data_IF_596700969843
#
_entry.id   IF_596700969843
#
_cell.length_a   1.000
_cell.length_b   1.000
_cell.length_c   1.000
_cell.angle_alpha   90.00
_cell.angle_beta   90.00
_cell.angle_gamma   90.00
#
_symmetry.space_group_name_H-M   'P 1'
#
loop_
_entity.id
_entity.type
_entity.pdbx_description
1 polymer ?
#
# COMPACT_ATOMS: atom_id res chain seq x y z
N UNK A 1 1.44 -8.85 -60.33
CA UNK A 1 0.19 -9.00 -59.45
C UNK A 1 0.37 -9.83 -58.67
N UNK A 2 -0.10 -9.42 -57.31
CA UNK A 2 0.33 -10.29 -56.34
C UNK A 2 -0.93 -11.54 -55.79
N UNK A 3 -0.76 -12.33 -55.20
CA UNK A 3 -1.05 -13.36 -55.01
C UNK A 3 -1.99 -13.28 -54.37
N UNK A 4 -3.14 -13.61 -54.40
CA UNK A 4 -4.44 -12.99 -53.69
C UNK A 4 -3.95 -14.03 -51.97
N UNK A 5 -4.29 -13.03 -51.11
CA UNK A 5 -4.14 -13.23 -49.72
C UNK A 5 -4.90 -14.06 -49.00
N UNK A 6 -4.97 -15.98 -48.69
CA UNK A 6 -5.58 -16.33 -48.38
C UNK A 6 -5.48 -16.65 -47.16
N UNK A 7 -6.24 -16.90 -46.26
CA UNK A 7 -5.90 -17.17 -44.49
C UNK A 7 -6.06 -18.44 -44.80
N UNK A 8 -4.79 -19.17 -44.33
CA UNK A 8 -4.97 -20.81 -44.51
C UNK A 8 -4.26 -21.18 -43.23
N UNK A 9 -3.19 -22.55 -43.19
CA UNK A 9 -3.02 -22.73 -42.17
C UNK A 9 -1.22 -22.01 -42.25
N UNK A 10 -0.79 -21.48 -42.96
CA UNK A 10 0.57 -20.99 -43.56
C UNK A 10 0.59 -19.77 -42.74
N UNK A 11 -0.76 -19.45 -43.77
CA UNK A 11 -0.85 -17.42 -42.60
C UNK A 11 -0.83 -18.04 -41.54
N UNK A 12 -1.68 -18.45 -41.06
CA UNK A 12 -2.39 -18.50 -39.40
C UNK A 12 -1.09 -18.74 -39.02
N UNK A 13 0.29 -19.63 -39.02
CA UNK A 13 1.19 -19.78 -38.56
C UNK A 13 1.90 -18.95 -37.86
N UNK A 14 2.31 -18.58 -39.81
CA UNK A 14 3.28 -17.26 -39.40
C UNK A 14 2.75 -15.69 -38.64
N UNK A 15 1.33 -15.76 -39.08
CA UNK A 15 1.10 -14.50 -37.94
C UNK A 15 0.97 -14.61 -36.19
N UNK A 16 1.31 -15.87 -36.45
CA UNK A 16 1.10 -16.00 -34.55
C UNK A 16 1.94 -16.12 -34.26
N UNK A 17 3.40 -16.51 -35.06
CA UNK A 17 5.21 -16.47 -34.71
C UNK A 17 5.06 -14.79 -34.90
N UNK A 18 4.69 -14.05 -35.78
CA UNK A 18 4.88 -12.45 -35.48
C UNK A 18 4.39 -12.14 -34.34
N UNK A 19 2.97 -12.38 -33.82
CA UNK A 19 2.57 -11.69 -32.61
C UNK A 19 3.48 -12.22 -31.82
N UNK A 20 3.75 -13.39 -31.43
CA UNK A 20 5.07 -13.56 -30.24
C UNK A 20 5.41 -12.70 -30.25
N UNK A 21 6.49 -12.57 -31.36
CA UNK A 21 8.03 -11.71 -31.17
C UNK A 21 7.37 -10.22 -31.01
N UNK A 22 6.37 -9.62 -31.46
CA UNK A 22 5.89 -8.41 -31.30
C UNK A 22 5.70 -8.23 -29.95
N UNK A 23 4.54 -9.37 -29.33
CA UNK A 23 4.65 -9.21 -27.41
C UNK A 23 5.74 -9.08 -26.56
N UNK A 24 6.89 -10.02 -27.25
CA UNK A 24 7.99 -10.27 -26.53
C UNK A 24 9.27 -8.64 -26.67
N UNK A 25 8.80 -7.84 -27.39
CA UNK A 25 8.97 -6.32 -27.32
C UNK A 25 8.17 -5.35 -26.41
N UNK A 26 6.71 -5.96 -26.75
CA UNK A 26 5.93 -4.95 -25.89
C UNK A 26 5.79 -4.88 -24.38
N UNK A 27 5.89 -6.54 -24.07
CA UNK A 27 5.20 -6.77 -22.51
C UNK A 27 5.92 -6.05 -21.32
N UNK A 28 6.86 -5.71 -21.58
CA UNK A 28 7.60 -4.78 -20.34
C UNK A 28 7.52 -3.46 -20.52
N UNK A 29 6.84 -2.82 -21.49
CA UNK A 29 6.47 -1.57 -21.92
C UNK A 29 5.11 -1.25 -21.32
N UNK A 30 4.91 -0.39 -19.80
CA UNK A 30 3.58 -0.25 -19.49
C UNK A 30 2.72 0.92 -20.49
N UNK A 31 3.53 1.51 -21.19
CA UNK A 31 3.19 2.84 -22.34
C UNK A 31 2.24 2.12 -23.28
N UNK A 32 3.01 1.01 -23.78
CA UNK A 32 2.32 0.39 -25.11
C UNK A 32 1.23 -0.72 -24.74
N UNK A 33 1.83 -1.22 -23.55
CA UNK A 33 0.49 -2.27 -23.30
C UNK A 33 -0.39 -1.35 -22.77
N UNK A 34 -0.35 -0.62 -22.42
CA UNK A 34 -2.29 0.36 -21.63
C UNK A 34 -2.58 1.02 -23.21
N UNK A 35 -2.21 1.24 -24.20
CA UNK A 35 -2.68 1.76 -25.10
C UNK A 35 -2.76 0.53 -26.07
N UNK A 36 -2.58 -1.05 -25.61
CA UNK A 36 -2.91 -1.96 -26.21
C UNK A 36 -4.40 -2.45 -26.17
N UNK A 37 -4.37 -2.21 -24.65
CA UNK A 37 -5.54 -2.41 -23.39
C UNK A 37 -6.43 -1.65 -24.43
N UNK A 38 -6.32 -0.28 -24.46
CA UNK A 38 -7.27 0.59 -25.11
C UNK A 38 -7.92 0.37 -26.36
N UNK A 39 -6.98 -0.12 -26.87
CA UNK A 39 -7.00 0.00 -28.19
C UNK A 39 -7.53 -1.31 -28.55
N UNK A 40 -7.97 -2.45 -28.00
CA UNK A 40 -8.79 -3.66 -28.09
C UNK A 40 -10.24 -3.43 -27.09
N UNK A 41 -9.97 -2.58 -26.32
CA UNK A 41 -11.84 -1.74 -25.51
C UNK A 41 -12.23 -1.31 -27.24
N UNK A 42 -11.96 -0.18 -27.66
CA UNK A 42 -12.67 0.54 -29.06
C UNK A 42 -12.87 -0.79 -29.82
N UNK A 43 -12.98 -1.93 -30.11
CA UNK A 43 -13.00 -2.92 -30.59
C UNK A 43 -13.63 -4.28 -29.84
N UNK A 44 -14.15 -4.06 -28.44
CA UNK A 44 -15.14 -4.09 -27.28
C UNK A 44 -14.29 -5.67 -27.01
N UNK A 45 -13.34 -5.51 -26.68
CA UNK A 45 -12.46 -6.46 -25.96
C UNK A 45 -12.01 -5.79 -24.34
N UNK A 46 -13.13 -6.36 -22.93
CA UNK A 46 -12.85 -6.00 -21.87
C UNK A 46 -11.07 -5.75 -21.56
N UNK A 47 -10.75 -4.95 -20.94
CA UNK A 47 -9.03 -4.94 -20.59
C UNK A 47 -8.26 -6.46 -19.87
N UNK A 48 -9.62 -7.10 -18.96
CA UNK A 48 -8.98 -8.30 -18.89
C UNK A 48 -9.04 -9.34 -19.73
N UNK A 49 -9.84 -9.52 -20.87
CA UNK A 49 -9.84 -9.99 -21.72
C UNK A 49 -8.74 -10.11 -22.69
N UNK A 50 -8.35 -8.65 -23.08
CA UNK A 50 -7.30 -8.02 -23.88
C UNK A 50 -6.41 -8.91 -23.14
N UNK A 51 -5.94 -8.54 -22.03
CA UNK A 51 -4.40 -9.14 -20.83
C UNK A 51 -4.81 -10.76 -21.51
N UNK A 52 -5.67 -11.35 -21.15
CA UNK A 52 -5.29 -12.80 -21.23
C UNK A 52 -5.28 -13.33 -22.84
N UNK A 53 -5.61 -12.82 -23.57
CA UNK A 53 -5.37 -13.12 -24.86
C UNK A 53 -3.71 -12.72 -25.73
N UNK A 54 -3.44 -11.49 -24.68
CA UNK A 54 -2.13 -11.25 -24.87
C UNK A 54 -1.35 -12.19 -24.03
N UNK A 55 -1.68 -13.00 -22.71
CA UNK A 55 -0.78 -13.63 -22.31
C UNK A 55 -0.72 -14.91 -22.62
N UNK A 56 -2.27 -15.85 -23.24
CA UNK A 56 -2.09 -16.77 -24.14
C UNK A 56 -1.11 -17.18 -25.33
N UNK A 57 -0.44 -15.55 -26.26
CA UNK A 57 0.45 -15.91 -27.07
C UNK A 57 1.71 -16.61 -26.74
N UNK A 58 1.83 -16.13 -25.44
CA UNK A 58 3.10 -17.39 -24.72
C UNK A 58 3.01 -18.97 -24.53
N UNK A 59 1.80 -18.92 -24.89
CA UNK A 59 1.19 -20.64 -24.47
C UNK A 59 1.47 -21.80 -26.07
N UNK A 60 2.16 -22.91 -25.87
CA UNK A 60 2.27 -23.42 -26.88
C UNK A 60 0.78 -24.08 -27.64
N UNK A 61 -0.08 -24.03 -27.07
CA UNK A 61 -1.27 -24.88 -27.04
C UNK A 61 -2.41 -24.06 -26.95
N UNK A 62 -2.13 -22.71 -27.04
CA UNK A 62 -3.27 -21.35 -27.18
C UNK A 62 -4.21 -21.68 -27.96
N UNK A 63 -5.53 -22.08 -27.68
CA UNK A 63 -6.61 -21.73 -29.06
C UNK A 63 -7.00 -20.37 -29.15
N UNK A 64 -6.71 -19.82 -30.11
CA UNK A 64 -7.33 -18.70 -30.30
C UNK A 64 -8.29 -18.51 -31.90
N UNK A 65 -9.60 -18.04 -31.05
CA UNK A 65 -10.13 -18.14 -32.98
C UNK A 65 -9.50 -17.09 -33.68
N UNK A 66 -10.38 -17.12 -34.86
CA UNK A 66 -9.81 -16.15 -36.07
C UNK A 66 -10.01 -14.65 -35.80
N UNK A 67 -11.21 -14.50 -34.97
CA UNK A 67 -11.59 -13.00 -34.75
C UNK A 67 -10.55 -12.72 -33.83
N UNK A 68 -10.59 -13.41 -32.78
CA UNK A 68 -9.17 -12.91 -31.73
C UNK A 68 -8.13 -12.81 -32.32
N UNK A 69 -7.56 -13.66 -33.14
CA UNK A 69 -6.37 -13.27 -34.20
C UNK A 69 -6.34 -11.96 -34.92
N UNK A 70 -7.13 -11.81 -35.37
CA UNK A 70 -7.61 -10.43 -36.21
C UNK A 70 -7.39 -9.22 -35.40
N UNK A 71 -8.20 -9.57 -34.25
CA UNK A 71 -8.07 -8.68 -33.81
C UNK A 71 -6.54 -8.04 -33.07
N UNK A 72 -6.07 -9.18 -32.35
CA UNK A 72 -5.05 -9.12 -31.35
C UNK A 72 -3.62 -8.18 -32.86
N UNK A 73 -3.67 -8.76 -34.06
CA UNK A 73 -3.46 -7.93 -35.20
C UNK A 73 -3.43 -7.06 -35.63
N UNK A 74 -4.54 -6.49 -35.77
CA UNK A 74 -5.17 -4.91 -35.84
C UNK A 74 -4.56 -3.94 -34.93
N UNK A 75 -5.03 -4.49 -33.35
CA UNK A 75 -4.47 -3.59 -32.11
C UNK A 75 -3.21 -3.38 -32.15
N UNK A 76 -2.35 -4.64 -31.99
CA UNK A 76 -0.71 -4.59 -32.20
C UNK A 76 -0.11 -4.04 -33.25
N UNK A 77 -0.45 -3.76 -34.50
CA UNK A 77 -0.06 -3.39 -35.59
C UNK A 77 -0.69 -2.22 -35.90
N UNK A 78 -1.85 -1.11 -35.19
CA UNK A 78 -2.11 0.00 -34.99
C UNK A 78 -1.17 0.44 -33.78
N UNK A 79 -0.53 -0.06 -32.78
CA UNK A 79 0.19 0.37 -31.61
C UNK A 79 1.78 0.71 -31.85
N UNK A 80 2.43 -0.53 -32.73
CA UNK A 80 3.92 -0.85 -32.85
C UNK A 80 4.23 -0.53 -34.37
N UNK A 81 3.23 -0.04 -35.39
CA UNK A 81 3.65 0.02 -36.56
C UNK A 81 4.24 -0.69 -36.90
N UNK A 82 4.46 -2.34 -36.72
CA UNK A 82 5.08 -2.77 -37.58
C UNK A 82 4.23 -4.18 -38.33
N UNK A 83 4.76 -3.03 -40.09
CA UNK A 83 3.96 -4.07 -40.93
C UNK A 83 3.70 -5.48 -41.01
N UNK A 84 4.73 -6.32 -40.46
CA UNK A 84 4.59 -7.67 -40.65
C UNK A 84 3.37 -8.40 -39.74
N UNK A 85 2.66 -7.76 -38.98
CA UNK A 85 1.86 -8.10 -38.07
C UNK A 85 0.27 -7.94 -39.05
N UNK A 86 0.74 -6.33 -39.88
CA UNK A 86 -0.57 -6.09 -40.61
C UNK A 86 -1.69 -6.93 -41.12
N UNK A 87 -3.09 -6.48 -40.51
CA UNK A 87 -3.89 -7.79 -40.62
C UNK A 87 -3.97 -8.36 -42.31
N UNK A 88 -3.72 -7.11 -43.22
CA UNK A 88 -3.92 -7.32 -44.31
C UNK A 88 -2.63 -8.16 -45.20
N UNK A 89 -1.69 -8.12 -44.68
CA UNK A 89 -0.75 -9.26 -44.94
C UNK A 89 -1.45 -10.84 -44.67
N UNK A 90 -2.31 -11.02 -43.96
CA UNK A 90 -3.14 -12.82 -43.11
C UNK A 90 -4.37 -12.39 -44.38
N UNK A 91 -5.18 -11.28 -43.90
CA UNK A 91 -6.65 -11.98 -44.31
C UNK A 91 -7.24 -11.05 -45.58
N UNK A 92 -7.93 -11.88 -46.04
CA UNK A 92 -8.52 -11.55 -47.44
C UNK A 92 -9.42 -9.87 -46.64
N UNK A 93 -9.95 -9.01 -47.38
CA UNK A 93 -10.56 -7.97 -47.35
C UNK A 93 -12.11 -8.71 -47.14
N UNK A 94 -12.49 -9.39 -47.97
CA UNK A 94 -13.36 -9.90 -47.38
C UNK A 94 -14.01 -10.38 -46.43
N UNK A 95 -13.00 -11.15 -45.38
CA UNK A 95 -12.75 -12.12 -44.31
C UNK A 95 -13.02 -11.08 -43.47
N UNK A 96 -11.95 -10.00 -43.57
CA UNK A 96 -11.83 -8.51 -42.33
C UNK A 96 -12.83 -8.11 -42.03
N UNK A 97 -13.76 -7.43 -43.73
CA UNK A 97 -15.46 -7.14 -43.52
C UNK A 97 -16.12 -7.89 -42.78
N UNK A 98 -15.94 -9.60 -43.16
CA UNK A 98 -17.18 -10.25 -42.11
C UNK A 98 -16.88 -10.33 -40.59
N UNK A 99 -15.45 -10.63 -40.44
CA UNK A 99 -15.26 -10.53 -38.84
C UNK A 99 -15.63 -9.57 -38.19
N UNK A 100 -15.40 -8.36 -38.88
CA UNK A 100 -15.81 -7.06 -38.24
C UNK A 100 -17.30 -6.61 -37.92
N UNK A 101 -18.29 -7.18 -39.15
CA UNK A 101 -19.73 -7.10 -39.31
C UNK A 101 -20.17 -7.72 -37.88
N UNK A 102 -19.64 -9.09 -38.03
CA UNK A 102 -20.12 -10.45 -37.05
C UNK A 102 -19.75 -10.15 -35.73
N UNK A 103 -18.65 -9.11 -35.41
CA UNK A 103 -17.96 -9.33 -34.14
C UNK A 103 -18.93 -8.00 -32.76
N UNK A 104 -19.65 -8.71 -32.17
CA UNK A 104 -20.56 -8.26 -31.16
C UNK A 104 -19.91 -8.15 -29.96
N UNK A 105 -18.14 -8.69 -29.67
CA UNK A 105 -17.99 -8.32 -28.76
C UNK A 105 -17.92 -9.51 -27.79
N UNK A 106 -17.41 -9.60 -26.29
CA UNK A 106 -17.73 -10.86 -25.58
C UNK A 106 -18.82 -10.48 -24.57
N UNK A 107 -19.56 -11.12 -24.58
CA UNK A 107 -20.46 -11.16 -23.43
C UNK A 107 -20.30 -11.11 -21.91
N UNK A 108 -19.39 -9.60 -21.43
CA UNK A 108 -19.82 -9.67 -20.10
C UNK A 108 -20.95 -9.82 -19.62
N UNK A 109 -21.15 -9.96 -18.24
CA UNK A 109 -21.82 -9.96 -17.34
C UNK A 109 -21.92 -8.56 -16.99
N UNK A 110 -21.75 -7.22 -18.14
CA UNK A 110 -21.80 -5.84 -18.38
C UNK A 110 -22.61 -5.25 -17.41
N UNK A 111 -22.78 -4.81 -16.86
CA UNK A 111 -23.55 -3.65 -16.05
C UNK A 111 -23.37 -2.38 -16.25
N UNK A 112 -25.04 -1.80 -16.12
CA UNK A 112 -25.07 -0.34 -17.04
C UNK A 112 -25.33 0.60 -16.20
N UNK A 113 -25.68 1.60 -15.89
CA UNK A 113 -26.78 2.51 -15.08
C UNK A 113 -27.82 2.68 -16.18
N UNK A 114 -29.29 2.74 -15.64
CA UNK A 114 -28.88 3.07 -14.15
C UNK A 114 -28.99 1.80 -13.44
N UNK A 115 -28.09 1.95 -12.08
CA UNK A 115 -27.66 0.89 -11.02
C UNK A 115 -28.02 0.73 -9.39
N UNK A 116 -28.58 0.46 -8.72
CA UNK A 116 -29.47 0.89 -7.67
C UNK A 116 -28.11 -0.62 -6.77
N UNK A 117 -28.09 0.35 -5.80
CA UNK A 117 -27.07 -0.12 -4.43
C UNK A 117 -28.45 -0.54 -3.57
N UNK A 118 -28.49 -1.72 -2.51
CA UNK A 118 -29.71 -1.68 -1.72
C UNK A 118 -29.04 -1.75 -0.22
N UNK A 119 -29.85 -1.71 1.07
CA UNK A 119 -29.49 -1.67 2.41
C UNK A 119 -28.67 0.11 2.18
N UNK A 120 -29.18 0.69 1.91
CA UNK A 120 -28.61 1.93 2.14
C UNK A 120 -29.35 3.01 2.72
N UNK A 121 -27.99 3.87 3.91
CA UNK A 121 -28.37 4.60 4.95
C UNK A 121 -28.51 6.41 4.76
N UNK A 122 -29.15 6.89 4.24
CA UNK A 122 -28.90 8.40 4.46
C UNK A 122 -28.53 9.50 5.24
N UNK A 123 -27.57 9.59 4.82
CA UNK A 123 -26.47 10.47 6.14
C UNK A 123 -27.04 11.76 6.15
N UNK A 124 -27.12 12.80 4.85
CA UNK A 124 -27.50 13.59 4.70
C UNK A 124 -28.16 14.18 3.54
N UNK A 125 -28.58 15.19 2.98
CA UNK A 125 -29.57 15.28 1.89
C UNK A 125 -28.65 14.71 0.31
N UNK A 126 -27.44 14.89 0.61
CA UNK A 126 -26.29 14.62 -0.60
C UNK A 126 -24.89 13.66 -0.29
N UNK A 127 -25.15 12.62 1.03
CA UNK A 127 -24.49 11.89 1.23
C UNK A 127 -24.85 10.01 2.00
N UNK A 128 -24.84 9.53 1.53
CA UNK A 128 -25.33 8.07 1.77
C UNK A 128 -24.21 6.97 2.27
N UNK A 129 -24.96 6.07 2.57
CA UNK A 129 -23.93 5.41 3.26
C UNK A 129 -24.15 3.68 2.71
N UNK A 130 -23.45 2.85 2.41
CA UNK A 130 -23.90 1.50 2.71
C UNK A 130 -22.68 0.43 2.34
N UNK A 131 -22.91 -0.84 2.12
CA UNK A 131 -22.43 -2.06 1.78
C UNK A 131 -22.34 -2.76 0.76
N UNK A 132 -21.20 -2.52 -0.14
CA UNK A 132 -21.02 -3.34 -1.34
C UNK A 132 -20.44 -4.97 -1.49
N UNK A 133 -20.65 -5.50 -1.75
CA UNK A 133 -19.49 -6.80 -2.57
C UNK A 133 -18.63 -6.11 -3.04
N UNK A 134 -17.68 -7.34 -2.75
CA UNK A 134 -16.45 -7.34 -3.57
C UNK A 134 -16.50 -7.49 -5.12
N UNK A 135 -16.96 -8.79 -5.20
CA UNK A 135 -17.68 -8.87 -6.49
C UNK A 135 -18.58 -7.97 -7.08
N UNK A 136 -19.49 -7.40 -6.40
CA UNK A 136 -20.12 -6.05 -7.21
C UNK A 136 -19.33 -5.28 -7.78
N UNK A 137 -17.96 -4.53 -6.50
CA UNK A 137 -17.11 -3.63 -7.32
C UNK A 137 -16.44 -3.70 -7.95
N UNK A 138 -16.42 -5.20 -8.10
CA UNK A 138 -15.44 -5.86 -9.63
C UNK A 138 -16.04 -5.59 -10.96
N UNK A 139 -17.53 -6.11 -10.60
CA UNK A 139 -18.21 -5.71 -11.99
C UNK A 139 -18.35 -4.38 -12.02
N UNK A 140 -18.86 -3.81 -11.32
CA UNK A 140 -18.73 -1.98 -11.45
C UNK A 140 -17.67 -1.09 -11.93
N UNK A 141 -16.23 -2.05 -11.90
CA UNK A 141 -15.27 -1.55 -12.41
C UNK A 141 -14.48 -2.01 -13.79
N UNK A 142 -15.38 -3.35 -13.85
CA UNK A 142 -15.07 -4.25 -15.34
C UNK A 142 -15.74 -3.08 -16.09
N UNK A 143 -17.30 -2.98 -16.19
CA UNK A 143 -18.12 -2.32 -16.64
C UNK A 143 -17.73 -0.58 -16.64
N UNK A 144 -16.41 0.08 -16.40
CA UNK A 144 -15.85 1.07 -16.54
C UNK A 144 -16.91 2.23 -15.87
N UNK A 145 -17.85 1.70 -14.78
CA UNK A 145 -18.88 2.53 -14.14
C UNK A 145 -18.05 3.30 -13.26
N UNK A 146 -17.28 3.17 -12.64
CA UNK A 146 -15.90 3.36 -11.24
C UNK A 146 -15.08 3.90 -12.14
N UNK A 147 -14.92 5.29 -11.97
CA UNK A 147 -13.72 6.46 -12.50
C UNK A 147 -12.89 6.66 -11.04
N UNK A 148 -11.34 6.97 -11.68
CA UNK A 148 -10.32 7.69 -10.99
C UNK A 148 -11.28 9.43 -11.68
N UNK A 149 -10.66 9.87 -10.13
CA UNK A 149 -10.66 11.94 -10.54
C UNK A 149 -9.45 12.39 -9.52
N UNK A 150 -8.30 12.01 -10.88
CA UNK A 150 -7.52 13.03 -10.09
C UNK A 150 -7.62 14.45 -10.04
N UNK A 151 -8.38 15.24 -10.52
CA UNK A 151 -8.82 16.28 -10.82
C UNK A 151 -9.36 16.71 -8.86
N UNK A 152 -9.81 15.70 -8.52
CA UNK A 152 -10.29 15.82 -7.02
C UNK A 152 -9.23 15.65 -5.95
N UNK A 153 -8.11 14.39 -6.36
CA UNK A 153 -6.99 14.24 -5.52
C UNK A 153 -5.40 15.19 -5.68
N UNK A 154 -5.62 15.82 -6.13
CA UNK A 154 -4.29 16.76 -6.45
C UNK A 154 -3.28 16.20 -6.78
N UNK A 155 -3.62 15.53 -7.77
CA UNK A 155 -2.28 14.82 -8.97
C UNK A 155 -2.33 15.66 -10.21
N UNK A 156 -1.12 16.46 -10.14
CA UNK A 156 -0.63 16.85 -10.91
C UNK A 156 0.03 16.60 -12.30
N UNK A 157 -0.17 15.75 -12.34
CA UNK A 157 0.60 14.79 -13.65
C UNK A 157 -0.56 13.91 -14.62
N UNK A 158 -0.49 15.55 -15.67
CA UNK A 158 -1.52 15.33 -16.88
C UNK A 158 0.19 14.54 -18.16
N UNK A 159 -0.21 13.54 -18.36
CA UNK A 159 0.50 12.84 -19.26
C UNK A 159 0.14 13.94 -20.90
N UNK A 160 0.51 14.88 -21.79
CA UNK A 160 0.49 15.07 -22.60
C UNK A 160 0.75 14.09 -24.06
N UNK A 161 0.03 13.22 -24.31
CA UNK A 161 0.35 12.28 -25.70
C UNK A 161 0.31 13.45 -26.57
N UNK A 162 1.33 14.17 -27.10
CA UNK A 162 1.29 14.72 -28.34
C UNK A 162 0.79 13.94 -29.72
N UNK A 163 0.20 12.94 -29.09
CA UNK A 163 -0.25 12.28 -30.26
C UNK A 163 -1.60 11.43 -30.54
N UNK A 164 -2.34 12.29 -29.49
CA UNK A 164 -4.16 11.87 -29.92
C UNK A 164 -4.80 12.92 -29.33
N UNK A 165 -3.98 14.20 -28.92
CA UNK A 165 -4.78 15.22 -28.53
C UNK A 165 -6.01 15.21 -27.39
N UNK A 166 -5.43 14.38 -26.60
CA UNK A 166 -6.43 13.61 -25.54
C UNK A 166 -5.90 13.71 -23.85
N UNK A 167 -6.33 14.42 -22.83
CA UNK A 167 -6.08 14.49 -21.61
C UNK A 167 -6.29 13.30 -20.27
N UNK A 168 -5.75 12.42 -20.70
CA UNK A 168 -5.42 11.03 -19.80
C UNK A 168 -5.03 11.34 -18.69
N UNK A 169 -5.69 11.50 -17.25
CA UNK A 169 -4.83 11.56 -16.00
C UNK A 169 -4.87 10.78 -15.25
N UNK A 170 -3.56 10.03 -14.72
CA UNK A 170 -3.18 8.79 -14.67
C UNK A 170 -2.77 8.73 -12.94
N UNK A 171 -3.77 7.95 -12.66
CA UNK A 171 -3.28 7.55 -11.09
C UNK A 171 -1.98 7.26 -10.83
N UNK A 172 -1.22 8.22 -9.80
CA UNK A 172 0.23 7.04 -9.33
C UNK A 172 -0.04 5.86 -9.02
N UNK A 173 -0.66 5.11 -8.93
CA UNK A 173 -0.52 3.71 -8.81
C UNK A 173 0.51 3.11 -8.47
N UNK A 174 0.91 2.68 -7.12
CA UNK A 174 2.41 1.75 -6.77
C UNK A 174 1.66 0.38 -6.57
N UNK A 175 2.09 0.24 -7.71
CA UNK A 175 1.84 -1.77 -8.05
C UNK A 175 2.70 -1.87 -7.25
N UNK A 176 3.43 -2.32 -5.87
CA UNK A 176 3.69 -2.92 -4.71
C UNK A 176 2.15 -3.13 -3.99
N UNK A 177 1.94 -1.63 -3.87
CA UNK A 177 0.72 -1.67 -2.67
C UNK A 177 -0.59 -2.36 -3.27
N UNK A 178 -1.01 -2.49 -4.91
CA UNK A 178 -1.87 -2.71 -5.73
C UNK A 178 -1.66 -4.19 -5.28
N UNK A 179 -0.22 -4.98 -5.65
CA UNK A 179 0.12 -6.17 -5.49
C UNK A 179 -0.03 -6.58 -3.81
N UNK A 180 0.31 -6.30 -2.72
CA UNK A 180 0.12 -6.55 -1.61
C UNK A 180 -1.51 -6.30 -1.28
N UNK A 181 -2.36 -5.69 -1.77
CA UNK A 181 -3.91 -5.58 -1.64
C UNK A 181 -4.47 -6.69 -2.35
N UNK A 182 -3.89 -7.09 -3.83
CA UNK A 182 -4.52 -8.27 -4.31
C UNK A 182 -4.35 -9.55 -3.12
N UNK A 183 -2.94 -9.87 -3.02
CA UNK A 183 -2.78 -10.94 -2.12
C UNK A 183 -3.96 -11.22 -0.75
N UNK A 184 -3.85 -9.48 0.20
CA UNK A 184 -5.02 -9.67 0.99
C UNK A 184 -6.19 -10.77 1.28
N UNK A 185 -6.24 -9.58 -0.21
CA UNK A 185 -7.92 -9.94 -0.84
C UNK A 185 -7.87 -11.57 -1.40
N UNK A 186 -7.05 -12.03 -1.91
CA UNK A 186 -6.91 -13.29 -2.00
C UNK A 186 -7.08 -14.26 -0.64
N UNK A 187 -6.03 -14.23 0.29
CA UNK A 187 -6.15 -14.58 1.63
C UNK A 187 -7.54 -13.84 2.58
N UNK A 188 -7.86 -13.04 1.75
CA UNK A 188 -9.59 -12.94 2.99
C UNK A 188 -8.67 -12.36 3.92
N UNK A 189 -7.69 -11.30 3.77
CA UNK A 189 -7.03 -11.07 5.43
C UNK A 189 -6.82 -9.39 4.71
N UNK A 190 -7.49 -8.65 3.83
CA UNK A 190 -7.65 -7.21 3.67
C UNK A 190 -8.73 -6.89 4.72
N UNK A 191 -7.75 -5.42 5.08
CA UNK A 191 -8.61 -4.61 5.84
C UNK A 191 -9.81 -3.78 5.58
N UNK A 192 -11.11 -4.31 5.86
CA UNK A 192 -12.63 -3.70 5.28
C UNK A 192 -12.70 -1.93 5.60
N UNK A 193 -12.11 -0.95 5.29
CA UNK A 193 -12.09 0.19 5.26
C UNK A 193 -12.83 0.96 4.47
N UNK A 194 -13.42 2.12 4.66
CA UNK A 194 -14.49 3.17 3.79
C UNK A 194 -13.97 3.02 2.66
N UNK A 195 -14.54 3.03 1.31
CA UNK A 195 -14.54 3.55 0.12
C UNK A 195 -15.48 4.88 0.04
N UNK A 196 -14.41 6.25 -0.85
CA UNK A 196 -15.12 7.08 -1.25
C UNK A 196 -15.69 7.66 -2.16
N UNK A 197 -17.51 7.42 -2.35
CA UNK A 197 -17.62 7.61 -3.93
C UNK A 197 -18.04 8.85 -4.39
N UNK A 198 -18.12 9.62 -5.21
CA UNK A 198 -18.81 10.99 -5.53
C UNK A 198 -19.76 10.84 -7.49
N UNK A 199 -21.17 10.57 -7.19
CA UNK A 199 -21.55 10.97 -8.01
C UNK A 199 -21.78 12.80 -8.73
N UNK A 200 -20.70 13.07 -9.78
CA UNK A 200 -20.56 14.11 -9.61
C UNK A 200 -21.79 14.93 -10.17
N UNK A 201 -22.26 15.77 -9.43
CA UNK A 201 -23.78 16.23 -9.66
C UNK A 201 -23.17 17.74 -11.04
N UNK A 202 -24.52 17.11 -11.60
CA UNK A 202 -24.26 17.86 -12.85
C UNK A 202 -24.03 16.80 -14.42
N UNK A 203 -23.74 15.87 -13.87
CA UNK A 203 -23.22 14.58 -14.87
C UNK A 203 -24.29 13.63 -15.65
N UNK A 204 -25.55 14.11 -15.48
CA UNK A 204 -26.41 12.73 -15.25
C UNK A 204 -27.08 13.54 -16.82
N UNK A 205 -27.60 12.81 -17.46
CA UNK A 205 -28.35 12.47 -19.02
C UNK A 205 -29.67 12.84 -18.43
N UNK A 206 -30.38 12.35 -16.91
CA UNK A 206 -31.83 12.81 -16.64
C UNK A 206 -32.02 14.00 -15.83
N UNK A 207 -30.90 14.31 -15.59
CA UNK A 207 -30.74 16.13 -15.06
C UNK A 207 -30.69 15.64 -13.07
N UNK A 208 -30.74 14.21 -12.66
CA UNK A 208 -30.61 14.06 -11.33
C UNK A 208 -29.62 12.65 -11.38
N UNK A 209 -28.71 12.87 -10.34
CA UNK A 209 -27.75 11.41 -10.68
C UNK A 209 -28.01 10.41 -9.65
N UNK A 210 -28.76 10.99 -8.51
CA UNK A 210 -29.08 9.79 -7.35
C UNK A 210 -30.36 9.60 -7.30
N UNK A 211 -31.40 8.75 -7.36
CA UNK A 211 -32.87 8.53 -6.65
C UNK A 211 -32.84 7.85 -5.75
N UNK A 212 -33.17 8.28 -4.31
CA UNK A 212 -33.15 7.48 -3.46
C UNK A 212 -34.41 7.11 -2.73
N UNK A 213 -34.82 5.82 -2.98
CA UNK A 213 -36.30 5.38 -2.04
C UNK A 213 -35.97 5.51 -0.73
N UNK A 214 -36.53 5.69 0.11
CA UNK A 214 -36.19 5.42 1.39
C UNK A 214 -37.12 4.09 2.33
N UNK A 215 -38.29 4.20 1.62
CA UNK A 215 -39.04 2.72 1.77
C UNK A 215 -38.04 1.87 2.05
N UNK A 216 -37.36 1.23 0.69
CA UNK A 216 -37.02 0.42 0.30
C UNK A 216 -35.51 0.59 0.71
N UNK A 217 -35.46 1.54 1.06
CA UNK A 217 -33.62 1.88 1.18
C UNK A 217 -32.62 1.37 0.44
N UNK A 218 -32.89 1.75 -1.17
CA UNK A 218 -32.35 2.07 -2.46
C UNK A 218 -31.86 3.25 -3.11
N UNK A 219 -30.96 2.89 -3.43
CA UNK A 219 -30.04 4.06 -4.10
C UNK A 219 -30.02 4.21 -5.52
N UNK A 220 -30.88 4.61 -6.68
CA UNK A 220 -30.23 4.28 -7.93
C UNK A 220 -29.59 5.50 -8.68
N UNK A 221 -28.01 5.10 -9.43
CA UNK A 221 -27.30 5.74 -9.74
C UNK A 221 -27.78 6.06 -11.33
N UNK A 222 -28.28 7.42 -11.76
CA UNK A 222 -29.10 7.21 -13.34
C UNK A 222 -28.48 7.32 -14.49
N UNK A 223 -28.66 7.33 -15.20
CA UNK A 223 -28.05 7.25 -16.76
C UNK A 223 -26.92 8.42 -16.99
N UNK A 224 -25.69 8.26 -18.02
CA UNK A 224 -24.82 9.33 -17.84
C UNK A 224 -23.89 9.87 -17.00
N UNK A 225 -24.56 9.45 -15.79
CA UNK A 225 -23.93 9.98 -14.54
C UNK A 225 -22.49 9.55 -14.30
N UNK A 226 -21.16 10.50 -14.14
CA UNK A 226 -19.99 9.95 -13.72
C UNK A 226 -19.88 9.60 -12.44
N UNK A 227 -19.50 8.74 -11.53
CA UNK A 227 -19.58 7.87 -10.40
C UNK A 227 -17.87 7.85 -10.19
N UNK A 228 -17.56 8.54 -9.54
CA UNK A 228 -16.04 9.35 -9.02
C UNK A 228 -15.54 8.24 -8.10
N UNK A 229 -14.27 7.77 -8.34
CA UNK A 229 -13.57 6.85 -6.52
C UNK A 229 -12.38 7.78 -6.28
N UNK A 230 -12.91 8.98 -5.05
CA UNK A 230 -12.17 10.22 -4.05
C UNK A 230 -11.24 9.42 -3.49
N UNK A 231 -11.10 8.27 -2.56
CA UNK A 231 -10.78 7.42 -1.89
C UNK A 231 -11.17 5.78 -2.12
N UNK A 232 -9.72 5.05 -2.21
CA UNK A 232 -9.47 3.59 -2.06
C UNK A 232 -9.30 2.92 -3.58
N UNK A 233 -9.08 3.89 -4.52
CA UNK A 233 -8.30 3.58 -6.16
C UNK A 233 -7.32 2.41 -5.68
N UNK A 234 -6.54 2.71 -5.17
CA UNK A 234 -5.66 1.22 -5.20
C UNK A 234 -5.96 0.00 -4.50
N UNK A 235 -7.03 0.41 -3.73
CA UNK A 235 -7.76 -0.71 -3.00
C UNK A 235 -8.76 -1.77 -4.01
N UNK A 236 -9.89 -0.83 -4.50
CA UNK A 236 -10.54 -1.11 -5.48
C UNK A 236 -10.02 -1.53 -6.83
N UNK A 237 -8.65 -1.16 -7.48
CA UNK A 237 -8.00 -2.16 -8.47
C UNK A 237 -7.43 -3.36 -7.76
N UNK A 238 -6.78 -3.15 -6.33
CA UNK A 238 -5.92 -4.68 -6.27
C UNK A 238 -7.02 -5.67 -5.81
N UNK A 239 -8.65 -5.34 -5.46
CA UNK A 239 -9.56 -6.57 -5.21
C UNK A 239 -10.13 -6.90 -6.76
N UNK A 240 -9.51 -6.00 -7.49
CA UNK A 240 -9.80 -6.29 -9.13
C UNK A 240 -9.40 -6.99 -9.55
N UNK A 241 -8.05 -6.65 -9.30
CA UNK A 241 -7.03 -7.49 -9.54
C UNK A 241 -6.91 -9.04 -9.02
N UNK A 242 -7.29 -9.40 -7.46
CA UNK A 242 -7.20 -10.78 -7.39
C UNK A 242 -8.74 -11.10 -7.52
N UNK A 243 -9.77 -10.48 -8.10
CA UNK A 243 -10.98 -11.31 -8.74
C UNK A 243 -10.63 -11.74 -10.09
N UNK A 244 -9.69 -11.07 -10.62
CA UNK A 244 -9.51 -10.96 -11.79
C UNK A 244 -8.93 -13.05 -11.79
N UNK A 245 -7.40 -12.86 -11.26
CA UNK A 245 -6.66 -14.04 -11.16
C UNK A 245 -7.37 -15.11 -10.24
N UNK A 246 -8.59 -14.74 -9.14
CA UNK A 246 -9.46 -15.87 -8.97
C UNK A 246 -10.79 -15.60 -8.65
N UNK A 247 -11.61 -16.37 -9.72
CA UNK A 247 -12.69 -15.91 -9.81
C UNK A 247 -13.50 -16.13 -8.68
N UNK A 248 -13.28 -17.25 -7.81
CA UNK A 248 -13.92 -18.04 -6.69
C UNK A 248 -13.38 -17.64 -5.13
N UNK A 249 -12.63 -16.39 -4.73
CA UNK A 249 -12.20 -15.25 -3.88
C UNK A 249 -13.77 -15.85 -3.24
N UNK A 250 -13.46 -16.05 -1.75
CA UNK A 250 -14.52 -15.70 -0.81
C UNK A 250 -15.02 -14.59 -1.40
N UNK A 251 -16.16 -14.08 -0.93
CA UNK A 251 -16.88 -12.49 -1.11
C UNK A 251 -16.85 -12.07 -0.10
N UNK A 252 -16.79 -10.58 0.22
CA UNK A 252 -16.98 -10.07 1.52
C UNK A 252 -17.39 -8.59 1.40
N UNK A 253 -18.10 -7.85 2.25
CA UNK A 253 -18.16 -6.94 2.42
C UNK A 253 -17.36 -5.56 2.20
N UNK A 254 -17.67 -4.33 1.43
CA UNK A 254 -16.53 -3.25 2.31
C UNK A 254 -17.75 -2.09 1.92
N UNK A 255 -16.99 -1.26 2.76
CA UNK A 255 -17.82 -0.09 3.32
C UNK A 255 -18.11 1.18 2.42
N UNK A 256 -18.94 1.90 1.74
CA UNK A 256 -19.02 3.06 0.63
C UNK A 256 -19.70 3.94 1.32
N UNK A 257 -19.34 4.92 1.42
CA UNK A 257 -19.28 6.68 1.38
C UNK A 257 -19.91 7.08 -0.26
N UNK A 258 -20.84 7.58 -0.02
CA UNK A 258 -21.24 8.23 -1.40
C UNK A 258 -21.81 9.53 -1.29
N UNK A 259 -21.16 9.86 -2.31
CA UNK A 259 -21.59 11.87 -2.26
C UNK A 259 -22.33 11.88 -3.60
N UNK A 260 -23.40 13.19 -3.47
CA UNK A 260 -23.18 13.87 -4.73
C UNK A 260 -22.93 15.38 -4.38
N UNK A 261 -21.44 15.34 -5.26
CA UNK A 261 -20.90 16.97 -5.30
C UNK A 261 -20.48 17.62 -6.04
N UNK A 262 -20.24 18.57 -6.44
CA UNK A 262 -19.60 18.85 -7.56
C UNK A 262 -18.03 18.49 -7.05
N UNK A 263 -17.24 19.17 -8.41
CA UNK A 263 -15.56 18.84 -8.30
C UNK A 263 -15.28 19.78 -7.15
N UNK A 264 -15.55 20.96 -6.86
CA UNK A 264 -15.11 21.91 -5.78
C UNK A 264 -15.35 21.26 -4.43
N UNK A 265 -16.80 20.98 -4.29
CA UNK A 265 -17.10 20.51 -2.38
C UNK A 265 -16.54 19.02 -2.69
N UNK A 266 -16.30 17.91 -3.67
CA UNK A 266 -15.06 16.87 -3.67
C UNK A 266 -14.02 17.15 -3.35
N UNK A 267 -13.50 17.83 -3.91
CA UNK A 267 -12.02 18.59 -3.54
C UNK A 267 -11.51 18.42 -2.44
N UNK A 268 -12.24 19.36 -1.38
CA UNK A 268 -12.53 19.87 -0.26
C UNK A 268 -12.93 19.20 0.38
N UNK A 269 -13.67 18.11 0.55
CA UNK A 269 -14.13 16.76 1.20
C UNK A 269 -12.47 16.01 1.01
N UNK A 270 -12.30 15.67 -0.01
CA UNK A 270 -10.78 14.89 -0.20
C UNK A 270 -9.49 15.35 0.46
N UNK A 271 -9.52 16.54 0.57
CA UNK A 271 -8.17 17.68 1.00
C UNK A 271 -8.58 17.75 2.71
N UNK A 272 -9.91 17.75 3.35
CA UNK A 272 -10.03 17.58 4.78
C UNK A 272 -9.79 16.05 5.24
N UNK A 273 -10.30 15.24 4.39
CA UNK A 273 -10.16 13.66 4.49
C UNK A 273 -8.38 13.57 4.82
N UNK A 274 -7.34 14.16 3.90
CA UNK A 274 -6.08 13.66 3.97
C UNK A 274 -5.46 15.14 4.61
N UNK A 275 -6.43 16.19 5.43
CA UNK A 275 -5.51 16.54 6.43
C UNK A 275 -5.15 15.63 7.75
N UNK A 276 -5.45 14.98 7.47
CA UNK A 276 -5.12 14.01 8.74
C UNK A 276 -3.88 13.32 8.34
N UNK A 277 -3.13 14.15 9.42
CA UNK A 277 -1.56 14.22 8.70
C UNK A 277 -1.13 12.67 8.35
N UNK A 278 -0.26 12.57 7.47
CA UNK A 278 0.44 11.43 7.17
C UNK A 278 0.99 11.09 8.83
N UNK A 279 0.68 9.88 8.96
CA UNK A 279 1.46 8.84 9.83
C UNK A 279 2.59 8.92 9.63
N UNK A 280 3.81 9.36 10.61
CA UNK A 280 5.18 8.61 10.20
C UNK A 280 5.19 7.56 9.87
N UNK A 281 6.42 7.33 9.18
CA UNK A 281 7.01 5.77 9.13
C UNK A 281 6.99 4.98 10.24
N UNK A 282 7.43 5.45 11.97
CA UNK A 282 7.58 4.96 13.11
C UNK A 282 6.05 4.62 13.62
N UNK A 283 5.14 5.57 13.44
CA UNK A 283 3.99 5.53 13.43
C UNK A 283 3.39 4.10 13.07
N UNK A 284 3.81 4.06 11.80
CA UNK A 284 3.02 3.36 10.58
C UNK A 284 3.71 1.87 11.57
N UNK A 285 4.87 1.74 11.69
CA UNK A 285 5.48 0.58 11.73
C UNK A 285 5.16 -0.12 13.30
N UNK A 286 4.76 1.07 14.14
CA UNK A 286 3.88 1.06 15.71
C UNK A 286 2.52 0.50 15.35
N UNK A 287 1.91 0.88 14.40
CA UNK A 287 0.41 0.36 14.22
C UNK A 287 0.94 -0.88 13.32
N UNK A 288 1.82 -1.37 13.36
CA UNK A 288 1.91 -2.47 12.26
C UNK A 288 1.87 -3.76 12.89
N UNK A 289 0.69 -4.55 13.49
CA UNK A 289 1.17 -6.04 14.54
C UNK A 289 1.99 -7.08 13.29
N UNK A 290 2.38 -6.69 12.18
CA UNK A 290 2.65 -7.79 11.44
C UNK A 290 4.36 -7.71 11.60
N UNK A 291 4.85 -6.80 12.78
CA UNK A 291 6.51 -7.05 12.87
C UNK A 291 6.51 -7.10 14.13
N UNK A 292 6.78 -8.44 14.74
CA UNK A 292 7.15 -8.99 16.16
C UNK A 292 8.12 -7.82 16.96
N UNK A 293 9.38 -7.16 16.47
CA UNK A 293 9.94 -6.34 17.00
C UNK A 293 9.06 -4.91 17.49
N UNK A 294 8.15 -4.39 16.55
CA UNK A 294 7.29 -3.42 16.59
C UNK A 294 6.57 -3.64 18.08
N UNK A 295 5.89 -5.36 18.02
CA UNK A 295 5.43 -5.20 18.95
C UNK A 295 5.72 -5.20 20.41
N UNK A 296 7.17 -5.92 20.11
CA UNK A 296 8.04 -5.86 21.53
C UNK A 296 8.12 -4.05 22.25
N UNK A 297 8.73 -3.06 21.48
CA UNK A 297 9.09 -1.67 21.48
C UNK A 297 7.32 -1.63 22.35
N UNK A 298 6.62 -2.04 21.68
CA UNK A 298 4.98 -0.91 21.81
C UNK A 298 4.95 -1.66 23.32
N UNK A 299 5.12 -2.81 23.47
CA UNK A 299 4.70 -3.51 25.15
C UNK A 299 5.25 -2.55 25.92
N UNK A 300 6.77 -2.45 26.00
CA UNK A 300 7.32 -1.70 26.31
C UNK A 300 6.79 -0.34 26.86
N UNK A 301 6.26 0.51 25.73
CA UNK A 301 6.15 2.05 25.66
C UNK A 301 4.34 1.56 26.65
N UNK A 302 3.67 1.07 25.96
CA UNK A 302 2.54 1.26 26.30
C UNK A 302 2.34 0.72 27.82
N UNK A 303 3.40 -0.19 28.80
CA UNK A 303 3.07 -0.63 30.06
C UNK A 303 4.58 -0.20 30.88
N UNK A 304 5.47 0.44 30.55
CA UNK A 304 6.16 1.18 31.20
C UNK A 304 6.47 2.79 31.66
N UNK A 305 7.23 3.36 32.56
CA UNK A 305 7.02 4.89 32.88
C UNK A 305 8.24 5.35 31.87
N UNK A 306 9.07 4.79 31.36
CA UNK A 306 10.02 5.20 30.27
C UNK A 306 9.34 5.29 29.00
N UNK A 307 8.00 4.44 28.32
CA UNK A 307 7.66 4.84 28.26
C UNK A 307 6.81 5.91 27.29
N UNK A 308 6.52 6.95 28.43
CA UNK A 308 5.82 8.04 27.84
C UNK A 308 7.13 8.89 27.59
N UNK A 309 8.57 8.60 27.77
CA UNK A 309 9.68 9.49 27.51
C UNK A 309 10.18 8.63 25.84
N UNK A 310 9.52 8.16 25.06
CA UNK A 310 9.39 7.46 23.42
C UNK A 310 8.99 8.18 22.81
N UNK A 311 9.30 9.08 21.82
CA UNK A 311 8.63 10.06 20.63
C UNK A 311 8.43 9.06 19.88
N UNK A 312 7.09 9.08 19.16
CA UNK A 312 6.08 8.35 18.23
C UNK A 312 6.14 8.76 16.80
N UNK A 313 6.19 9.75 16.85
CA UNK A 313 5.65 10.83 15.48
C UNK A 313 6.87 11.14 14.78
N UNK A 314 8.15 11.38 15.18
CA UNK A 314 9.19 11.96 14.49
C UNK A 314 10.63 11.30 14.87
N UNK A 315 11.50 11.24 13.95
CA UNK A 315 12.43 10.43 14.12
C UNK A 315 13.97 11.33 14.81
N UNK A 316 13.42 12.72 15.20
CA UNK A 316 14.29 13.03 15.44
C UNK A 316 13.47 14.13 16.79
N UNK A 317 14.48 14.44 17.95
CA UNK A 317 13.71 14.96 19.34
C UNK A 317 14.54 16.24 18.98
N UNK A 318 13.56 17.45 19.26
CA UNK A 318 14.06 19.04 19.05
C UNK A 318 14.12 18.97 20.66
N UNK A 319 15.26 20.09 20.81
CA UNK A 319 14.85 20.96 22.02
C UNK A 319 14.23 21.19 22.63
N UNK A 320 13.83 21.15 23.81
CA UNK A 320 13.28 21.17 24.90
C UNK A 320 11.69 20.02 24.66
N UNK A 321 12.15 19.21 23.60
CA UNK A 321 11.18 17.88 24.35
C UNK A 321 11.21 17.33 25.10
N UNK A 322 10.24 16.68 25.78
CA UNK A 322 10.47 15.69 27.22
C UNK A 322 10.66 14.55 26.51
N UNK A 323 11.01 14.16 25.81
CA UNK A 323 11.36 12.96 24.96
C UNK A 323 12.98 12.51 25.32
N UNK A 324 13.56 11.28 25.53
CA UNK A 324 15.41 10.62 25.75
C UNK A 324 15.11 10.30 24.45
N UNK A 325 14.40 9.31 23.76
CA UNK A 325 14.47 8.21 22.50
C UNK A 325 13.32 8.46 21.76
N UNK A 326 13.43 7.76 20.32
CA UNK A 326 12.82 7.86 19.64
C UNK A 326 12.19 6.06 19.54
N UNK A 327 10.79 6.33 18.75
CA UNK A 327 10.47 4.51 18.78
C UNK A 327 11.38 3.94 17.70
N UNK A 328 11.82 4.66 16.68
CA UNK A 328 12.26 4.21 15.00
C UNK A 328 14.15 3.64 15.73
N UNK A 329 14.42 4.32 16.58
CA UNK A 329 15.56 4.15 17.52
C UNK A 329 15.82 3.21 18.43
N UNK A 330 14.79 2.86 19.20
CA UNK A 330 14.34 1.63 19.96
C UNK A 330 14.24 0.34 19.17
N UNK A 331 13.37 0.82 17.98
CA UNK A 331 13.46 -0.38 17.25
C UNK A 331 14.76 -1.16 16.57
N UNK A 332 15.75 0.08 15.94
CA UNK A 332 16.73 -0.40 15.58
C UNK A 332 18.24 -0.97 17.20
N UNK A 333 17.68 -0.40 18.02
CA UNK A 333 18.76 -0.74 19.45
C UNK A 333 17.93 -2.23 19.21
N UNK A 334 16.99 -2.76 19.54
CA UNK A 334 16.19 -4.13 19.59
C UNK A 334 16.69 -4.95 18.88
N UNK A 335 17.03 -4.79 17.52
CA UNK A 335 16.99 -5.54 16.11
C UNK A 335 18.71 -5.32 16.24
N UNK A 336 19.77 -4.39 17.28
CA UNK A 336 21.07 -4.70 17.20
C UNK A 336 21.41 -5.45 17.89
N UNK A 337 20.29 -5.61 19.12
CA UNK A 337 20.57 -6.48 20.27
C UNK A 337 20.29 -8.00 19.97
N UNK A 338 19.43 -8.00 19.57
CA UNK A 338 19.33 -9.47 19.01
C UNK A 338 19.90 -9.94 17.80
N UNK A 339 20.31 -9.53 17.06
CA UNK A 339 21.76 -9.64 16.17
C UNK A 339 22.90 -9.64 17.11
N UNK A 340 23.43 -9.26 17.89
CA UNK A 340 24.46 -9.11 18.72
C UNK A 340 24.49 -10.55 19.53
N UNK A 341 23.32 -10.92 19.89
CA UNK A 341 23.37 -12.17 21.02
C UNK A 341 22.96 -13.83 20.20
N UNK A 342 22.52 -13.08 18.54
CA UNK A 342 22.15 -14.32 17.83
C UNK A 342 20.65 -14.71 17.60
N UNK A 343 19.91 -13.75 19.04
CA UNK A 343 18.31 -14.27 19.28
C UNK A 343 17.54 -13.58 18.36
N UNK A 344 16.41 -14.66 17.40
CA UNK A 344 15.45 -14.66 16.81
C UNK A 344 13.81 -15.13 18.05
N UNK A 345 13.40 -13.41 17.65
CA UNK A 345 12.41 -13.89 17.58
C UNK A 345 11.22 -14.40 16.68
N UNK A 346 10.66 -15.99 16.61
CA UNK A 346 10.29 -16.49 15.58
C UNK A 346 8.63 -16.11 15.36
N UNK A 347 7.89 -15.52 17.02
CA UNK A 347 6.33 -15.65 17.14
C UNK A 347 6.13 -14.47 18.09
N UNK A 348 4.55 -14.12 17.68
CA UNK A 348 3.92 -13.33 18.75
C UNK A 348 3.75 -13.59 20.25
N UNK A 349 4.20 -14.71 20.47
CA UNK A 349 3.97 -15.22 21.76
C UNK A 349 5.41 -15.13 22.75
N UNK A 350 6.85 -15.26 21.82
CA UNK A 350 7.45 -15.06 22.04
C UNK A 350 7.94 -13.49 22.23
N UNK A 351 7.17 -12.44 21.09
CA UNK A 351 7.41 -11.02 21.10
C UNK A 351 6.74 -10.60 22.53
N UNK A 352 5.84 -11.14 22.57
CA UNK A 352 5.13 -10.27 24.02
C UNK A 352 5.86 -10.65 25.34
N UNK A 353 6.50 -11.91 25.47
CA UNK A 353 7.03 -12.57 26.69
C UNK A 353 8.80 -11.16 26.81
N UNK A 354 8.96 -11.64 25.86
CA UNK A 354 10.19 -10.59 25.53
C UNK A 354 9.76 -9.28 25.97
N UNK A 355 8.78 -8.60 25.48
CA UNK A 355 8.23 -7.23 25.83
C UNK A 355 7.75 -6.72 26.88
N UNK A 356 7.26 -8.09 27.98
CA UNK A 356 7.02 -7.94 29.20
C UNK A 356 7.90 -7.98 29.69
N UNK A 357 9.10 -8.83 29.82
CA UNK A 357 10.51 -9.41 30.27
C UNK A 357 10.94 -7.40 30.52
N UNK A 358 10.98 -7.08 29.44
CA UNK A 358 12.00 -5.78 29.25
C UNK A 358 11.28 -4.30 29.74
N UNK A 359 9.91 -4.67 29.62
CA UNK A 359 8.77 -3.64 30.67
C UNK A 359 9.70 -4.13 32.03
N UNK A 360 9.78 -4.84 32.64
CA UNK A 360 10.23 -5.29 33.96
C UNK A 360 11.16 -4.67 34.46
N UNK A 361 12.41 -4.80 33.02
CA UNK A 361 13.78 -4.17 33.46
C UNK A 361 13.56 -2.80 33.27
N UNK A 362 12.91 -2.03 32.13
CA UNK A 362 13.44 -0.60 32.44
C UNK A 362 12.39 0.23 33.11
N UNK A 363 11.02 -0.84 33.95
CA UNK A 363 10.21 -0.36 35.27
C UNK A 363 11.54 0.05 36.56
N UNK A 364 12.18 -1.05 36.30
CA UNK A 364 12.87 -1.23 37.55
C UNK A 364 14.47 -0.25 37.79
N UNK A 365 14.48 0.13 36.42
CA UNK A 365 15.85 1.16 35.81
C UNK A 365 15.24 2.25 35.94
N UNK A 366 13.89 2.62 35.37
CA UNK A 366 13.18 3.84 35.87
C UNK A 366 12.86 4.27 37.65
N UNK A 367 12.74 3.29 38.31
CA UNK A 367 12.23 3.12 39.86
C UNK A 367 13.95 3.67 40.53
N UNK A 368 14.78 2.90 39.93
CA UNK A 368 16.10 3.23 40.76
C UNK A 368 16.38 4.29 40.44
N UNK A 369 16.41 5.14 39.02
CA UNK A 369 17.01 6.65 38.86
C UNK A 369 15.77 7.60 38.58
N UNK A 370 14.77 7.15 39.48
CA UNK A 370 13.77 8.16 39.04
C UNK A 370 13.92 9.59 39.30
N UNK A 371 14.55 10.03 39.77
CA UNK A 371 15.19 11.47 40.20
C UNK A 371 15.69 11.76 38.81
N UNK A 372 16.90 10.70 38.27
CA UNK A 372 17.34 11.43 36.90
C UNK A 372 16.66 11.73 35.91
N UNK A 373 15.61 10.83 35.86
CA UNK A 373 14.03 10.85 34.49
C UNK A 373 13.44 11.68 35.41
N UNK A 374 13.03 12.07 36.28
CA UNK A 374 11.69 13.61 36.77
C UNK A 374 12.76 14.55 36.68
N UNK A 375 13.94 14.74 37.08
CA UNK A 375 14.64 16.06 36.85
C UNK A 375 15.28 16.48 35.40
N UNK A 376 15.31 15.53 34.41
CA UNK A 376 15.51 15.45 32.96
C UNK A 376 14.92 17.01 32.64
N UNK A 377 16.03 17.89 32.00
CA UNK A 377 15.29 19.10 31.51
C UNK A 377 15.03 19.26 30.29
N UNK A 378 14.09 19.85 29.64
CA UNK A 378 13.41 19.11 28.46
C UNK A 378 14.49 19.81 27.23
N UNK A 379 15.29 18.51 27.08
CA UNK A 379 16.79 18.65 25.91
C UNK A 379 18.26 19.04 26.83
N UNK A 380 17.90 19.15 28.03
CA UNK A 380 19.59 18.97 28.29
C UNK A 380 19.44 17.64 29.54
N UNK A 381 20.16 16.59 29.50
CA UNK A 381 20.09 15.73 29.92
C UNK A 381 20.99 15.72 30.99
N UNK A 382 20.64 15.70 32.90
CA UNK A 382 21.74 15.55 33.58
C UNK A 382 22.63 14.75 34.28
N UNK A 383 21.86 13.34 34.02
CA UNK A 383 22.71 11.90 33.93
C UNK A 383 23.07 11.51 32.93
N UNK A 384 23.96 10.27 32.50
CA UNK A 384 23.67 9.26 31.51
C UNK A 384 22.52 8.54 31.36
N UNK A 385 22.20 8.34 32.49
CA UNK A 385 21.18 7.02 32.61
C UNK A 385 19.93 7.48 31.60
N UNK A 386 19.53 9.16 31.31
CA UNK A 386 18.66 9.86 30.41
C UNK A 386 19.37 9.91 29.25
N UNK A 387 20.09 9.12 28.59
CA UNK A 387 20.77 9.73 27.44
C UNK A 387 20.08 8.30 26.37
N UNK A 388 19.61 8.56 24.97
CA UNK A 388 19.22 7.87 24.09
C UNK A 388 20.18 6.54 24.13
N UNK A 389 21.44 6.84 23.53
CA UNK A 389 22.52 5.99 23.54
C UNK A 389 22.31 4.36 24.80
N UNK A 390 22.32 5.51 26.17
CA UNK A 390 22.35 4.62 27.53
C UNK A 390 21.28 3.92 27.37
N UNK A 391 19.99 3.90 27.20
CA UNK A 391 18.50 3.56 26.91
C UNK A 391 18.26 1.98 26.22
N UNK A 392 19.27 2.42 24.80
CA UNK A 392 19.74 1.41 24.04
C UNK A 392 20.81 0.35 24.96
N UNK A 393 21.92 0.88 25.55
CA UNK A 393 22.54 0.08 26.12
C UNK A 393 21.94 -0.99 26.91
N UNK A 394 20.66 -0.10 27.65
CA UNK A 394 20.05 -1.25 28.88
C UNK A 394 18.93 -1.83 28.24
N UNK A 395 18.65 -1.71 27.00
CA UNK A 395 17.89 -2.88 25.86
C UNK A 395 18.90 -3.90 25.60
N UNK A 396 20.08 -3.41 25.42
CA UNK A 396 20.85 -5.00 25.21
C UNK A 396 21.43 -5.46 26.72
N UNK A 397 21.54 -5.00 27.27
CA UNK A 397 21.59 -5.72 28.82
C UNK A 397 20.49 -6.22 29.62
N UNK A 398 19.64 -5.83 28.92
CA UNK A 398 17.98 -6.77 29.37
C UNK A 398 18.19 -7.55 28.22
N UNK A 399 18.24 -8.09 27.07
CA UNK A 399 18.19 -9.11 26.35
C UNK A 399 19.21 -10.33 26.81
N UNK A 400 20.61 -9.77 26.94
CA UNK A 400 21.72 -10.29 27.76
C UNK A 400 20.99 -11.34 29.20
N UNK A 401 20.48 -10.19 29.74
CA UNK A 401 19.85 -11.39 30.78
C UNK A 401 18.96 -11.89 31.06
N UNK A 402 17.90 -11.55 29.95
CA UNK A 402 16.84 -12.50 29.53
C UNK A 402 17.07 -14.02 28.89
N UNK A 403 18.28 -13.96 28.34
CA UNK A 403 19.13 -15.07 27.69
C UNK A 403 19.88 -15.88 28.93
N UNK A 404 20.02 -15.00 29.72
CA UNK A 404 20.91 -16.01 30.67
C UNK A 404 20.00 -16.51 32.26
N UNK A 405 18.61 -16.42 31.82
CA UNK A 405 17.74 -16.33 32.72
C UNK A 405 17.92 -15.70 33.99
N UNK A 406 18.10 -14.26 33.87
CA UNK A 406 18.24 -13.43 34.82
C UNK A 406 16.84 -12.80 34.95
N UNK A 407 16.36 -12.28 36.27
CA UNK A 407 15.16 -11.35 36.64
C UNK A 407 15.72 -10.04 36.10
N UNK A 408 14.63 -9.09 36.62
CA UNK A 408 14.34 -7.54 35.97
C UNK A 408 15.07 -6.66 36.67
N UNK A 409 15.30 -7.22 38.28
CA UNK A 409 15.99 -6.77 39.16
C UNK A 409 17.45 -6.91 39.25
N UNK A 410 18.07 -7.92 38.68
CA UNK A 410 19.97 -8.37 38.56
C UNK A 410 19.99 -7.04 38.03
N UNK A 411 19.27 -6.40 36.75
CA UNK A 411 19.68 -5.19 36.05
C UNK A 411 19.71 -4.22 37.18
N UNK A 412 19.67 -3.68 38.07
CA UNK A 412 19.72 -2.53 39.11
C UNK A 412 21.13 -3.30 39.41
N UNK A 413 21.25 -4.02 40.16
CA UNK A 413 22.63 -4.56 41.01
C UNK A 413 23.88 -4.44 39.75
N UNK A 414 23.84 -4.65 38.41
CA UNK A 414 25.12 -4.50 37.33
C UNK A 414 25.13 -3.06 37.15
N UNK A 415 23.44 -2.12 37.00
CA UNK A 415 23.79 -0.74 36.60
C UNK A 415 24.34 0.21 38.05
N UNK A 416 24.05 -0.64 39.45
CA UNK A 416 24.22 0.35 40.71
C UNK A 416 25.81 0.98 40.68
N UNK A 417 27.04 -0.23 39.94
CA UNK A 417 28.21 -0.07 39.76
C UNK A 417 28.25 0.62 38.93
N UNK A 418 27.55 1.44 38.16
CA UNK A 418 28.00 2.64 37.41
C UNK A 418 27.29 3.81 37.42
N UNK A 419 29.07 4.84 37.69
CA UNK A 419 28.32 6.03 37.81
C UNK A 419 27.84 6.89 36.61
N UNK A 420 26.58 7.63 36.42
CA UNK A 420 25.70 8.31 35.75
C UNK A 420 26.43 9.60 35.94
N UNK A 421 27.15 10.48 36.50
CA UNK A 421 27.12 11.32 36.30
C UNK A 421 28.18 12.02 34.80
N UNK A 422 28.40 12.96 34.51
CA UNK A 422 28.30 13.39 33.35
C UNK A 422 29.32 13.51 32.75
N UNK A 423 30.25 14.30 34.20
CA UNK A 423 31.80 14.14 34.53
C UNK A 423 32.79 12.99 34.85
N UNK A 424 31.90 11.42 34.63
CA UNK A 424 32.57 10.33 34.99
C UNK A 424 33.25 10.12 33.34
N UNK A 425 34.76 9.91 33.67
CA UNK A 425 35.92 9.54 32.41
C UNK A 425 35.22 8.46 31.74
N UNK A 426 34.25 7.40 32.34
CA UNK A 426 33.74 6.68 31.28
C UNK A 426 33.16 6.97 29.50
N UNK A 427 31.83 8.21 30.13
CA UNK A 427 31.23 8.47 29.18
C UNK A 427 31.95 9.52 28.32
N UNK A 428 33.00 9.66 28.61
CA UNK A 428 34.15 10.43 27.58
C UNK A 428 34.61 9.35 26.69
N UNK A 429 35.05 8.59 27.25
CA UNK A 429 35.87 7.27 26.63
C UNK A 429 35.02 6.61 25.43
N UNK A 430 33.47 6.49 26.08
CA UNK A 430 32.53 6.40 24.86
C UNK A 430 32.33 7.23 24.07
N UNK A 431 32.60 8.28 24.27
CA UNK A 431 32.48 9.22 23.10
C UNK A 431 30.95 10.12 23.03
N UNK A 432 30.20 9.75 24.66
CA UNK A 432 28.54 10.35 25.10
C UNK A 432 28.73 11.71 25.01
N UNK A 433 29.95 12.07 25.99
CA UNK A 433 30.30 13.35 26.28
C UNK A 433 31.78 14.03 26.00
N UNK A 434 31.71 14.82 25.25
CA UNK A 434 32.53 15.42 24.35
C UNK A 434 33.71 16.34 24.96
N UNK A 435 34.99 16.59 24.80
CA UNK A 435 35.86 17.31 25.55
C UNK A 435 35.16 18.25 26.16
N UNK A 436 34.35 19.65 25.16
CA UNK A 436 33.53 20.61 25.62
C UNK A 436 32.55 20.39 26.15
N UNK A 437 32.15 19.51 26.95
CA UNK A 437 30.91 18.96 27.79
C UNK A 437 29.67 18.87 27.01
N UNK A 438 29.38 18.48 25.81
CA UNK A 438 28.49 18.37 25.06
C UNK A 438 27.85 17.24 24.83
N UNK A 439 26.61 16.41 24.87
CA UNK A 439 26.25 15.62 24.79
C UNK A 439 26.18 15.14 23.12
N UNK A 440 26.86 13.80 23.10
CA UNK A 440 26.65 13.34 21.57
C UNK A 440 25.73 12.43 21.31
N UNK A 441 24.73 12.33 20.78
CA UNK A 441 23.48 11.83 20.96
C UNK A 441 23.71 10.44 19.76
N UNK A 442 25.05 10.74 18.67
CA UNK A 442 25.76 9.49 18.32
C UNK A 442 26.59 8.77 18.70
N UNK A 443 26.67 8.69 19.63
CA UNK A 443 27.21 7.42 20.46
C UNK A 443 26.95 6.11 20.50
N UNK A 444 25.66 5.60 20.36
CA UNK A 444 25.29 4.71 20.25
C UNK A 444 25.87 3.36 20.09
N UNK A 445 27.03 3.38 19.03
CA UNK A 445 27.40 2.15 18.94
C UNK A 445 28.55 1.68 20.03
N UNK A 446 29.48 2.73 20.60
CA UNK A 446 30.50 2.56 21.65
C UNK A 446 29.74 2.44 22.84
N UNK A 447 28.81 3.28 23.07
CA UNK A 447 27.77 3.05 24.17
C UNK A 447 26.93 0.98 24.21
N UNK A 448 26.69 1.42 23.45
CA UNK A 448 26.00 -0.13 23.27
C UNK A 448 26.64 -1.24 23.46
N UNK A 449 27.71 -1.16 22.72
CA UNK A 449 28.45 -2.02 22.51
C UNK A 449 29.32 -2.34 24.18
N UNK A 450 29.93 -1.29 24.93
CA UNK A 450 30.07 -1.54 26.50
C UNK A 450 28.61 -2.14 27.32
N UNK A 451 27.33 -1.70 27.09
CA UNK A 451 26.41 -2.59 28.13
C UNK A 451 26.72 -4.14 27.96
N UNK A 452 26.62 -4.30 26.37
CA UNK A 452 26.41 -5.52 25.73
C UNK A 452 27.47 -7.09 26.46
N UNK A 453 28.67 -5.98 27.22
CA UNK A 453 29.94 -7.12 27.28
C UNK A 453 29.84 -6.51 29.11
N UNK A 454 29.18 -6.00 29.95
CA UNK A 454 28.60 -5.94 31.16
C UNK A 454 28.81 -7.25 31.60
N UNK A 455 29.84 -7.82 32.60
CA UNK A 455 29.58 -8.83 33.40
C UNK A 455 28.24 -8.96 34.53
N UNK A 456 27.59 -10.30 34.30
CA UNK A 456 26.28 -10.06 35.34
C UNK A 456 26.70 -11.39 36.30
N UNK A 457 27.44 -11.16 36.33
CA UNK A 457 28.35 -12.15 37.67
C UNK A 457 28.23 -10.86 38.29
N UNK A 458 27.72 -10.90 39.71
CA UNK A 458 27.62 -10.14 40.75
C UNK A 458 28.61 -10.97 41.81
#
# INVERSE_FOLDING_TARGET
>A
MESPVIFDMEADKKLMEELIETKLKIQHDNKLMTAYRQAMMKDKFPPGKAQELFNKLSSPHARLTTGEKYFLAKNLHRITKEERISPENYFPPNRIKDIELNWEGYKTDEVSFPYTFTDVTKIASDNYFFKVKASELFKLYESQLLRYNPKAQRTDRTIHLKEVDDEIPVPELVESSVEAIAQLTEKNDLIKSVLTFNALLGSSEEGIELLFDEEERKITVTKGTRLDVIDGWHRLTGISRAFRRNPNIKDFYLKVDLYNYTMKKARKHFGQQNTINPVAKSKIAEMSENDYLSVVINFIKDNSDIGELIKVNEDSIRKGEPYITTFERCLKGLKRALNTFDYTVENLAEARKLGMYLTDVFNTVFNSYIDDFTNHSFGESKSAITTSPVILGVLALGIKMKLESKSADDVEDVLSNLDFSLDNKLWRELKLVSEDTKLNNNAIKDTFEFFSRLTTEV
#
